data_IF_760791669401
#
_entry.id   IF_760791669401
#
_cell.length_a   1.000
_cell.length_b   1.000
_cell.length_c   1.000
_cell.angle_alpha   90.00
_cell.angle_beta   90.00
_cell.angle_gamma   90.00
#
_symmetry.space_group_name_H-M   'P 1'
#
loop_
_entity.id
_entity.type
_entity.pdbx_description
1 polymer ?
#
# COMPACT_ATOMS: atom_id res chain seq x y z
N UNK A 1 3.99 -23.48 19.61
CA UNK A 1 3.94 -25.09 19.09
C UNK A 1 5.40 -25.08 19.02
N UNK A 2 6.46 -25.80 18.49
CA UNK A 2 8.26 -25.28 18.24
C UNK A 2 8.31 -26.33 17.06
N UNK A 3 7.73 -25.71 15.80
CA UNK A 3 7.47 -26.10 14.52
C UNK A 3 8.91 -25.55 14.02
N UNK A 4 9.58 -26.70 13.26
CA UNK A 4 10.72 -26.13 12.61
C UNK A 4 10.66 -26.99 11.21
N UNK A 5 12.00 -26.23 10.06
CA UNK A 5 11.91 -27.03 8.77
C UNK A 5 10.58 -27.28 8.10
N UNK A 6 10.45 -28.14 7.52
CA UNK A 6 9.57 -28.66 6.56
C UNK A 6 8.19 -28.38 7.28
N UNK A 7 7.68 -28.75 8.13
CA UNK A 7 6.29 -28.99 9.10
C UNK A 7 5.81 -27.07 9.17
N UNK A 8 6.69 -26.33 9.98
CA UNK A 8 6.27 -25.12 10.13
C UNK A 8 5.93 -24.50 8.29
N UNK A 9 6.41 -24.64 7.11
CA UNK A 9 6.11 -24.47 6.01
C UNK A 9 5.12 -24.78 5.73
N UNK A 10 5.04 -25.81 5.43
CA UNK A 10 3.49 -26.54 5.18
C UNK A 10 2.39 -25.88 5.97
N UNK A 11 2.35 -25.54 7.30
CA UNK A 11 1.74 -25.08 8.13
C UNK A 11 1.39 -23.76 7.99
N UNK A 12 2.54 -22.91 7.66
CA UNK A 12 2.33 -21.71 6.84
C UNK A 12 1.33 -21.29 5.40
N UNK A 13 1.69 -22.67 4.60
CA UNK A 13 1.07 -22.57 3.09
C UNK A 13 -0.25 -22.67 3.82
N UNK A 14 -0.18 -23.67 4.25
CA UNK A 14 -2.33 -24.35 4.67
C UNK A 14 -2.80 -22.46 5.51
N UNK A 15 -1.97 -22.01 6.48
CA UNK A 15 -2.71 -20.77 6.82
C UNK A 15 -2.95 -19.92 5.67
N UNK A 16 -2.35 -19.46 4.87
CA UNK A 16 -1.98 -18.77 3.75
C UNK A 16 -3.25 -18.98 2.87
N UNK A 17 -4.10 -20.30 2.63
CA UNK A 17 -4.80 -20.79 1.85
C UNK A 17 -5.97 -20.79 2.85
N UNK A 18 -6.21 -19.90 3.62
CA UNK A 18 -7.31 -20.98 4.81
C UNK A 18 -7.68 -22.60 4.89
N UNK A 19 -6.93 -23.52 4.78
CA UNK A 19 -6.83 -24.57 4.21
C UNK A 19 -6.75 -25.44 5.74
N UNK A 20 -8.10 -24.90 6.23
CA UNK A 20 -9.17 -25.82 7.84
C UNK A 20 -8.88 -27.74 7.52
N UNK A 21 -9.25 -28.16 6.52
CA UNK A 21 -9.18 -29.96 6.44
C UNK A 21 -7.73 -30.09 5.89
N UNK A 22 -6.65 -29.44 5.65
CA UNK A 22 -5.30 -29.11 5.49
C UNK A 22 -4.51 -29.18 6.86
N UNK A 23 -4.97 -28.05 7.58
CA UNK A 23 -4.35 -28.32 8.94
C UNK A 23 -4.91 -29.76 9.59
N UNK A 24 -6.41 -29.94 9.68
CA UNK A 24 -6.81 -31.11 10.41
C UNK A 24 -6.12 -32.48 9.73
N UNK A 25 -5.59 -32.76 8.66
CA UNK A 25 -5.00 -33.77 8.03
C UNK A 25 -3.84 -33.89 8.86
N UNK A 26 -2.69 -32.79 8.77
CA UNK A 26 -1.88 -33.07 9.73
C UNK A 26 -2.15 -33.76 11.01
N UNK A 27 -3.30 -33.58 11.29
CA UNK A 27 -3.15 -33.75 13.23
C UNK A 27 -3.46 -34.82 13.09
N UNK A 28 -4.40 -35.71 12.15
CA UNK A 28 -4.66 -36.73 12.02
C UNK A 28 -3.49 -37.85 11.67
N UNK A 29 -2.73 -37.32 10.96
CA UNK A 29 -1.27 -37.59 10.55
C UNK A 29 -0.30 -37.40 11.92
N UNK A 30 -0.62 -37.20 12.81
CA UNK A 30 0.31 -36.97 13.90
C UNK A 30 1.65 -35.89 13.75
N UNK A 31 1.39 -35.17 12.98
CA UNK A 31 2.21 -34.37 13.23
C UNK A 31 2.19 -33.34 13.27
N UNK A 32 0.95 -32.42 13.86
CA UNK A 32 0.54 -31.74 14.56
C UNK A 32 -0.26 -32.43 15.95
N UNK A 33 -0.14 -31.94 17.34
CA UNK A 33 -0.91 -31.92 18.38
C UNK A 33 -2.62 -31.70 17.93
N UNK A 34 -3.21 -32.05 18.35
CA UNK A 34 -4.74 -31.83 17.95
C UNK A 34 -5.32 -30.66 18.37
N UNK A 35 -4.95 -30.02 19.67
CA UNK A 35 -4.40 -28.76 20.64
C UNK A 35 -4.17 -27.62 19.37
N UNK A 36 -2.81 -27.92 18.88
CA UNK A 36 -2.68 -27.13 17.92
C UNK A 36 -2.91 -26.32 16.83
N UNK A 37 -3.94 -27.82 15.91
CA UNK A 37 -4.71 -27.48 14.93
C UNK A 37 -6.02 -26.69 14.95
N UNK A 38 -6.22 -26.93 16.75
CA UNK A 38 -8.08 -26.92 16.41
C UNK A 38 -7.32 -24.92 17.15
N UNK A 39 -6.06 -24.61 17.56
CA UNK A 39 -5.55 -22.95 18.05
C UNK A 39 -5.24 -22.77 16.43
N UNK A 40 -4.80 -23.52 15.59
CA UNK A 40 -4.57 -22.39 14.38
C UNK A 40 -5.22 -22.64 13.43
N UNK A 41 -6.34 -23.45 13.82
CA UNK A 41 -8.01 -23.03 12.70
C UNK A 41 -8.46 -22.09 13.17
N UNK A 42 -8.76 -21.66 14.31
CA UNK A 42 -9.17 -20.71 14.88
C UNK A 42 -8.59 -19.30 14.54
N UNK A 43 -7.12 -19.50 14.78
CA UNK A 43 -6.61 -18.25 14.60
C UNK A 43 -6.84 -18.03 12.90
N UNK A 44 -6.93 -18.66 11.83
CA UNK A 44 -7.31 -18.08 10.82
C UNK A 44 -8.55 -18.01 10.21
N UNK A 45 -9.50 -18.32 11.31
CA UNK A 45 -11.17 -17.58 11.52
C UNK A 45 -10.52 -16.25 11.78
N UNK A 46 -9.71 -15.93 12.77
CA UNK A 46 -9.73 -13.63 12.87
C UNK A 46 -9.70 -13.50 11.69
N UNK A 47 -11.13 -12.73 11.52
CA UNK A 47 -10.84 -11.46 10.23
C UNK A 47 -11.67 -10.05 10.92
N UNK A 48 -11.26 -9.49 11.60
CA UNK A 48 -11.88 -8.06 12.39
C UNK A 48 -10.69 -6.82 12.47
N UNK A 49 -11.61 -6.23 13.26
CA UNK A 49 -11.06 -4.64 13.77
C UNK A 49 -9.93 -5.00 14.60
N UNK A 50 -8.50 -4.68 14.40
CA UNK A 50 -7.59 -4.89 14.83
C UNK A 50 -7.20 -4.63 16.12
N UNK A 51 -8.15 -3.98 17.42
CA UNK A 51 -8.26 -4.39 18.49
C UNK A 51 -9.54 -5.87 19.18
N UNK A 52 -10.05 -5.89 18.21
CA UNK A 52 -11.11 -6.92 18.11
C UNK A 52 -10.40 -7.96 18.26
N UNK A 53 -9.58 -8.18 16.75
CA UNK A 53 -8.44 -9.57 16.46
C UNK A 53 -7.66 -9.91 17.76
N UNK A 54 -7.08 -8.71 17.95
CA UNK A 54 -5.82 -8.93 19.14
C UNK A 54 -6.94 -9.78 20.29
N UNK A 55 -7.92 -9.39 21.22
CA UNK A 55 -8.20 -9.79 22.19
C UNK A 55 -8.65 -11.43 21.90
N UNK A 56 -9.35 -11.66 20.41
CA UNK A 56 -9.76 -13.21 20.02
C UNK A 56 -8.05 -13.79 19.75
N UNK A 57 -7.40 -13.49 19.32
CA UNK A 57 -6.10 -14.19 19.60
C UNK A 57 -5.22 -14.37 20.53
N UNK A 58 -5.55 -13.77 21.50
CA UNK A 58 -5.33 -13.31 23.27
C UNK A 58 -5.64 -14.39 23.79
N UNK A 59 -6.90 -15.06 23.31
CA UNK A 59 -7.49 -16.16 24.36
C UNK A 59 -6.60 -17.37 23.15
N UNK A 60 -5.74 -17.40 22.24
CA UNK A 60 -5.50 -18.30 21.97
C UNK A 60 -3.93 -18.56 22.06
N UNK A 61 -3.28 -17.19 22.83
CA UNK A 61 -1.82 -17.16 23.21
C UNK A 61 -1.48 -18.27 24.18
N UNK A 62 -0.13 -19.08 24.21
CA UNK A 62 0.32 -20.04 25.20
C UNK A 62 1.74 -19.95 25.07
N UNK A 63 2.26 -19.14 25.08
CA UNK A 63 3.82 -18.54 25.41
C UNK A 63 4.74 -17.13 25.00
N UNK A 64 5.36 -16.79 25.99
CA UNK A 64 5.96 -15.51 25.82
C UNK A 64 5.99 -14.94 24.74
N UNK A 65 6.40 -15.88 23.55
CA UNK A 65 6.41 -14.74 22.60
C UNK A 65 5.33 -14.44 21.57
N UNK A 66 4.06 -15.57 21.50
CA UNK A 66 2.85 -15.10 21.84
C UNK A 66 2.43 -13.33 22.00
N UNK A 67 2.44 -13.58 23.42
CA UNK A 67 1.77 -12.58 24.16
C UNK A 67 2.75 -11.12 23.94
N UNK A 68 4.10 -11.35 23.91
CA UNK A 68 4.82 -10.21 22.86
C UNK A 68 4.10 -10.18 22.09
N UNK A 69 3.92 -11.02 20.86
CA UNK A 69 3.65 -10.11 19.32
C UNK A 69 2.54 -9.60 19.83
N UNK A 70 1.37 -9.77 20.48
CA UNK A 70 -0.06 -9.46 20.83
C UNK A 70 0.34 -8.22 21.46
N UNK A 71 1.27 -7.95 22.44
CA UNK A 71 2.00 -6.36 22.82
C UNK A 71 1.96 -5.13 22.25
N UNK A 72 3.01 -5.97 20.90
CA UNK A 72 3.45 -5.20 19.76
C UNK A 72 2.37 -4.98 18.77
N UNK A 73 1.41 -5.65 18.64
CA UNK A 73 0.16 -5.36 18.18
C UNK A 73 -1.02 -4.67 18.38
N UNK A 74 -1.03 -4.69 19.92
CA UNK A 74 -1.74 -3.82 21.01
C UNK A 74 -1.34 -2.09 20.77
N UNK A 75 0.10 -1.83 20.51
CA UNK A 75 1.18 -0.51 21.28
C UNK A 75 0.25 -0.01 19.59
N UNK A 76 0.92 -0.84 18.41
CA UNK A 76 0.61 -0.49 16.76
C UNK A 76 -1.17 -0.22 17.11
N UNK A 77 -1.94 -0.21 17.15
CA UNK A 77 -3.40 -0.40 17.21
C UNK A 77 -3.85 0.76 18.42
N UNK A 78 -3.22 1.06 19.03
CA UNK A 78 -3.28 2.47 20.05
C UNK A 78 -2.68 3.44 19.13
N UNK A 79 -1.61 3.84 18.59
CA UNK A 79 -1.23 4.53 17.41
C UNK A 79 -1.62 4.61 16.55
N UNK A 80 -2.37 3.73 16.08
CA UNK A 80 -3.46 3.88 14.66
C UNK A 80 -4.50 4.54 14.91
N UNK A 81 -5.18 3.63 15.94
CA UNK A 81 -5.92 5.32 16.74
C UNK A 81 -6.17 6.58 16.88
N UNK A 82 -4.97 6.36 17.64
CA UNK A 82 -4.73 7.91 17.74
C UNK A 82 -4.03 8.82 16.50
N UNK A 83 -4.34 8.28 15.39
CA UNK A 83 -4.36 8.48 13.91
C UNK A 83 -5.72 8.80 13.45
N UNK A 84 -6.91 8.23 14.09
CA UNK A 84 -7.72 7.98 13.49
C UNK A 84 -8.04 6.94 12.41
N UNK A 85 -7.61 6.11 12.61
CA UNK A 85 -6.99 5.21 10.83
C UNK A 85 -7.51 3.44 12.24
N UNK A 86 -8.09 3.37 13.18
CA UNK A 86 -8.74 2.45 13.80
C UNK A 86 -9.38 1.54 13.38
N UNK A 87 -10.66 2.34 12.34
CA UNK A 87 -11.71 1.61 11.53
C UNK A 87 -11.24 0.94 10.31
N UNK A 88 -10.19 1.58 9.87
CA UNK A 88 -9.76 1.40 8.23
C UNK A 88 -8.79 -0.23 8.58
N UNK A 89 -8.35 -0.56 9.66
CA UNK A 89 -6.92 -1.73 9.83
C UNK A 89 -8.17 -2.99 10.18
N UNK A 90 -7.85 -4.19 9.66
CA UNK A 90 -8.29 -5.79 9.97
C UNK A 90 -6.85 -6.33 10.27
N UNK A 91 -7.39 -7.13 11.51
CA UNK A 91 -6.31 -8.21 12.08
C UNK A 91 -6.77 -9.12 10.85
N UNK A 92 -5.87 -9.94 10.19
CA UNK A 92 -6.03 -11.55 9.41
C UNK A 92 -4.66 -12.04 9.60
N UNK A 93 -4.73 -13.21 10.08
CA UNK A 93 -3.57 -13.99 10.46
C UNK A 93 -3.41 -15.32 9.48
N UNK A 94 -3.99 -15.00 8.32
CA UNK A 94 -3.70 -15.90 7.40
C UNK A 94 -2.83 -14.81 6.28
N UNK A 95 -2.21 -13.61 6.71
CA UNK A 95 -1.00 -12.69 6.22
C UNK A 95 -0.03 -13.17 6.52
N UNK A 96 0.45 -14.73 5.68
CA UNK A 96 1.65 -14.87 5.94
C UNK A 96 2.46 -14.87 4.74
N UNK A 97 4.34 -14.58 5.33
CA UNK A 97 5.20 -14.46 4.45
C UNK A 97 5.93 -15.85 4.33
N UNK A 98 6.25 -16.85 3.10
CA UNK A 98 7.03 -17.66 3.33
C UNK A 98 8.23 -17.23 3.30
N UNK A 99 8.95 -16.29 3.67
CA UNK A 99 10.45 -15.94 3.45
C UNK A 99 10.46 -15.49 5.06
N UNK A 100 11.80 -15.70 5.45
CA UNK A 100 12.11 -15.18 6.40
C UNK A 100 12.31 -13.77 6.56
N UNK A 101 11.80 -13.18 5.23
CA UNK A 101 12.08 -11.50 5.32
C UNK A 101 11.66 -10.52 6.01
N UNK A 102 10.78 -11.22 6.39
CA UNK A 102 9.96 -10.33 7.62
C UNK A 102 10.27 -11.03 8.85
N UNK A 103 10.18 -10.22 9.98
CA UNK A 103 10.52 -10.60 11.34
C UNK A 103 9.83 -9.74 12.40
N UNK A 104 8.48 -9.60 11.65
CA UNK A 104 7.31 -8.31 12.49
C UNK A 104 6.29 -8.68 12.02
N UNK A 105 5.64 -7.33 12.13
CA UNK A 105 4.05 -6.93 11.49
C UNK A 105 4.21 -7.09 10.36
N UNK A 106 3.95 -7.68 9.16
CA UNK A 106 3.41 -7.73 7.80
C UNK A 106 1.82 -7.02 7.73
N UNK A 107 1.93 -6.56 6.22
CA UNK A 107 0.66 -5.40 6.12
C UNK A 107 -0.02 -5.51 4.88
N UNK A 108 -1.13 -5.75 3.86
CA UNK A 108 -1.19 -5.28 3.27
C UNK A 108 -2.52 -4.31 2.87
N UNK A 109 -2.44 -3.82 1.74
CA UNK A 109 -3.44 -2.49 1.58
C UNK A 109 -4.54 -2.77 0.31
N UNK A 110 -5.81 -2.75 0.71
CA UNK A 110 -6.64 -3.04 -0.75
C UNK A 110 -7.60 -1.66 -0.97
N UNK A 111 -8.03 -1.17 -1.88
CA UNK A 111 -8.77 -0.49 -2.47
C UNK A 111 -10.55 -1.21 -2.86
N UNK A 112 -11.25 -0.29 -2.25
CA UNK A 112 -12.75 -0.66 -2.91
C UNK A 112 -12.54 -1.35 -4.56
N UNK A 113 -13.07 -2.27 -4.60
CA UNK A 113 -13.26 -3.18 -6.30
C UNK A 113 -11.85 -3.23 -7.14
N UNK A 114 -10.75 -3.16 -6.21
CA UNK A 114 -9.75 -4.01 -6.87
C UNK A 114 -9.45 -5.19 -5.82
N UNK A 115 -10.10 -6.20 -6.73
CA UNK A 115 -9.66 -8.03 -5.84
C UNK A 115 -8.30 -8.24 -5.43
N UNK A 116 -7.13 -7.46 -5.28
CA UNK A 116 -5.62 -7.90 -4.99
C UNK A 116 -5.25 -6.99 -4.51
N UNK A 117 -4.32 -6.62 -3.85
CA UNK A 117 -3.33 -5.64 -2.64
C UNK A 117 -2.48 -5.04 -3.81
N UNK A 118 -2.93 -3.57 -3.32
CA UNK A 118 -2.46 -2.33 -4.23
C UNK A 118 -0.90 -2.22 -3.47
N UNK A 119 -0.45 -2.45 -1.86
CA UNK A 119 0.39 -2.08 -1.47
C UNK A 119 0.19 -3.32 -0.30
N UNK A 120 2.16 -3.74 -0.57
CA UNK A 120 2.65 -5.11 0.50
C UNK A 120 3.63 -4.26 1.66
N UNK A 121 3.80 -4.66 2.75
CA UNK A 121 5.01 -4.42 3.38
C UNK A 121 5.18 -5.25 4.64
N UNK A 122 6.15 -4.71 5.22
CA UNK A 122 6.26 -5.50 7.10
C UNK A 122 7.70 -4.87 7.25
N UNK A 123 7.81 -5.27 8.92
CA UNK A 123 8.90 -5.21 9.50
C UNK A 123 10.35 -6.41 9.12
N UNK A 124 11.58 -5.87 8.75
CA UNK A 124 12.55 -6.52 8.13
C UNK A 124 14.08 -6.18 9.00
N UNK A 125 14.09 -6.21 10.65
CA UNK A 125 15.25 -5.79 10.96
C UNK A 125 16.29 -7.13 10.76
N UNK A 126 15.74 -7.96 10.16
CA UNK A 126 17.42 -9.11 9.86
C UNK A 126 17.83 -8.35 8.27
N UNK A 127 17.63 -7.91 7.20
CA UNK A 127 18.20 -7.34 6.66
C UNK A 127 19.19 -6.41 7.06
N UNK A 128 18.95 -5.15 7.69
CA UNK A 128 20.33 -4.21 8.52
C UNK A 128 21.11 -4.86 9.45
N UNK A 129 20.57 -6.18 9.82
CA UNK A 129 21.60 -6.75 10.77
C UNK A 129 22.69 -7.60 9.73
N UNK A 130 22.17 -7.77 8.62
CA UNK A 130 22.74 -8.82 7.68
C UNK A 130 24.66 -7.59 7.58
N UNK A 131 23.79 -6.06 7.46
CA UNK A 131 24.66 -5.34 6.59
C UNK A 131 24.91 -4.48 7.61
N UNK A 132 25.46 -5.15 8.78
CA UNK A 132 26.20 -5.08 10.31
C UNK A 132 25.49 -3.57 10.80
N UNK A 133 24.61 -3.16 10.94
CA UNK A 133 23.19 -2.59 11.65
C UNK A 133 22.88 -2.89 12.50
N UNK A 134 22.87 -1.87 13.46
CA UNK A 134 21.54 -2.56 14.72
C UNK A 134 20.49 -1.99 14.76
N UNK A 135 19.68 -1.38 13.38
CA UNK A 135 18.34 -0.92 13.62
C UNK A 135 17.20 -1.46 13.31
N UNK A 136 16.37 -1.20 13.94
CA UNK A 136 15.14 -1.63 13.23
C UNK A 136 14.87 -1.23 11.77
N UNK A 137 14.13 -2.25 10.57
CA UNK A 137 13.42 -1.60 9.48
C UNK A 137 11.83 -2.22 9.48
N UNK A 138 11.14 -0.92 8.15
CA UNK A 138 9.82 -1.26 8.26
C UNK A 138 9.73 -0.36 6.50
N UNK A 139 9.05 -1.37 5.78
CA UNK A 139 9.22 -0.35 4.13
C UNK A 139 7.77 -1.44 3.78
N UNK A 140 7.36 -0.99 2.66
CA UNK A 140 5.99 -1.09 1.33
C UNK A 140 6.53 -1.36 0.03
N UNK A 141 6.01 -1.89 -0.73
CA UNK A 141 5.67 -1.83 -1.97
C UNK A 141 4.46 -1.47 -2.14
N UNK A 142 4.37 -0.03 -3.44
CA UNK A 142 2.85 0.26 -4.07
C UNK A 142 3.27 -0.34 -5.48
N UNK A 143 2.13 -1.11 -5.67
CA UNK A 143 1.75 -1.50 -7.08
C UNK A 143 1.53 -1.12 -7.94
N UNK A 144 2.14 -0.13 -8.28
CA UNK A 144 1.10 0.75 -9.49
C UNK A 144 0.65 0.32 -10.58
N UNK A 145 1.25 -0.60 -11.46
CA UNK A 145 0.78 -1.01 -12.74
C UNK A 145 -0.71 -1.70 -11.97
N UNK A 146 -1.10 -1.83 -11.25
CA UNK A 146 -2.35 -2.47 -10.45
C UNK A 146 -3.16 -1.16 -10.11
N UNK A 147 -3.01 -0.13 -9.76
CA UNK A 147 -3.57 1.29 -9.67
C UNK A 147 -3.48 1.52 -11.22
N UNK A 148 -3.07 1.63 -12.02
CA UNK A 148 -3.25 2.14 -13.55
C UNK A 148 -4.63 1.41 -13.85
N UNK A 149 -4.69 0.48 -14.07
CA UNK A 149 -5.59 -0.43 -14.62
C UNK A 149 -7.08 -0.10 -13.94
N UNK A 150 -7.05 0.45 -13.09
CA UNK A 150 -8.24 0.55 -11.90
C UNK A 150 -8.34 2.33 -12.23
N UNK A 151 -7.50 3.08 -12.13
CA UNK A 151 -7.89 4.51 -12.54
C UNK A 151 -7.20 4.89 -13.34
N UNK A 152 -6.42 4.23 -14.27
CA UNK A 152 -6.06 4.79 -15.99
C UNK A 152 -7.71 4.77 -16.69
N UNK A 153 -8.18 5.98 -16.77
CA UNK A 153 -8.79 6.48 -17.66
C UNK A 153 -7.97 7.11 -18.65
N UNK A 154 -7.82 6.34 -19.78
CA UNK A 154 -7.12 6.96 -20.80
C UNK A 154 -7.62 8.40 -21.10
N UNK A 155 -6.19 8.94 -20.37
CA UNK A 155 -6.82 10.66 -20.44
C UNK A 155 -6.61 11.04 -21.75
N UNK A 156 -8.08 11.57 -22.22
CA UNK A 156 -8.07 12.26 -23.43
C UNK A 156 -7.48 13.39 -23.61
N UNK A 157 -6.97 13.94 -22.79
CA UNK A 157 -5.82 15.12 -22.69
C UNK A 157 -4.79 15.06 -22.00
N UNK A 158 -3.38 15.14 -22.36
CA UNK A 158 -2.11 15.15 -21.51
C UNK A 158 -2.27 16.27 -20.33
N UNK A 159 -3.22 17.51 -20.85
CA UNK A 159 -2.99 18.68 -19.90
C UNK A 159 -4.52 19.33 -20.14
N UNK A 160 -5.03 19.70 -19.09
CA UNK A 160 -6.44 20.57 -19.31
C UNK A 160 -5.95 21.61 -20.10
N UNK A 161 -4.83 22.25 -19.59
CA UNK A 161 -4.53 23.90 -20.45
C UNK A 161 -2.69 23.67 -20.85
N UNK A 162 -2.73 23.59 -22.36
CA UNK A 162 -1.41 23.91 -23.15
C UNK A 162 -1.16 25.88 -23.06
N UNK A 163 -0.18 26.51 -22.26
CA UNK A 163 0.28 27.37 -22.31
C UNK A 163 1.20 28.18 -23.22
N UNK A 164 0.90 28.07 -24.44
CA UNK A 164 2.32 28.76 -24.73
C UNK A 164 2.92 30.26 -24.81
N UNK A 165 4.21 30.41 -25.53
CA UNK A 165 4.20 31.75 -24.76
C UNK A 165 5.91 31.69 -26.28
N UNK A 166 5.77 33.36 -26.41
CA UNK A 166 6.99 33.69 -27.22
C UNK A 166 8.61 33.60 -26.61
N UNK A 167 9.32 33.88 -27.66
CA UNK A 167 10.82 33.67 -27.00
C UNK A 167 11.15 35.14 -25.89
N UNK A 168 10.11 36.00 -26.10
CA UNK A 168 10.15 37.67 -25.54
C UNK A 168 9.71 37.97 -23.95
N UNK A 169 8.80 36.53 -23.93
CA UNK A 169 7.87 36.30 -22.52
C UNK A 169 8.42 36.58 -21.34
N UNK A 170 7.65 37.28 -19.99
CA UNK A 170 8.10 37.65 -18.80
C UNK A 170 7.88 36.05 -18.70
N UNK A 171 8.77 35.61 -17.98
CA UNK A 171 8.85 33.85 -17.46
C UNK A 171 8.58 34.16 -15.90
N UNK A 172 8.83 34.71 -14.99
CA UNK A 172 8.17 35.18 -13.95
C UNK A 172 6.85 35.57 -13.92
N UNK A 173 6.13 35.98 -14.55
CA UNK A 173 4.79 36.40 -15.02
C UNK A 173 3.99 35.33 -15.27
N UNK A 174 4.26 34.89 -16.27
CA UNK A 174 4.08 33.51 -16.89
C UNK A 174 3.95 32.40 -16.19
N UNK A 175 5.08 31.75 -15.05
CA UNK A 175 4.92 31.15 -14.17
C UNK A 175 3.86 31.32 -13.22
N UNK A 176 3.75 33.04 -12.30
CA UNK A 176 2.69 33.09 -11.83
C UNK A 176 1.36 32.64 -11.87
N UNK A 177 1.15 33.05 -13.71
CA UNK A 177 -0.34 32.60 -14.54
C UNK A 177 -0.69 31.17 -14.65
N UNK A 178 0.52 30.49 -14.59
CA UNK A 178 0.52 29.02 -14.67
C UNK A 178 0.16 28.14 -13.74
N UNK A 179 0.15 29.03 -12.43
CA UNK A 179 0.01 28.43 -10.88
C UNK A 179 -1.12 29.04 -10.49
N UNK A 180 -1.45 30.02 -11.10
CA UNK A 180 -3.08 30.25 -10.81
C UNK A 180 -3.81 29.83 -11.11
N UNK A 181 -3.73 29.00 -12.59
CA UNK A 181 -4.76 28.46 -12.68
C UNK A 181 -4.50 27.06 -12.36
N UNK A 182 -3.38 26.52 -11.60
CA UNK A 182 -2.85 25.04 -11.33
C UNK A 182 -4.06 25.31 -9.82
N UNK A 183 -4.11 26.29 -9.20
CA UNK A 183 -4.89 26.56 -7.93
C UNK A 183 -6.22 26.77 -8.26
N UNK A 184 -6.33 26.68 -9.35
CA UNK A 184 -7.73 26.41 -9.55
C UNK A 184 -8.38 25.16 -10.16
N UNK A 185 -6.95 24.10 -10.04
CA UNK A 185 -7.55 22.54 -10.19
C UNK A 185 -7.06 22.10 -11.60
N UNK A 186 -6.49 22.77 -12.61
CA UNK A 186 -5.58 22.62 -13.63
C UNK A 186 -4.80 21.68 -14.24
N UNK A 187 -4.61 21.06 -14.90
CA UNK A 187 -2.91 20.33 -15.60
C UNK A 187 -2.85 21.56 -16.42
N UNK A 188 -1.79 22.13 -16.15
CA UNK A 188 -1.04 23.62 -17.04
C UNK A 188 0.04 22.55 -17.50
N UNK A 189 0.41 22.92 -18.75
CA UNK A 189 1.84 22.45 -19.39
C UNK A 189 1.93 23.79 -20.53
N UNK A 190 3.38 24.31 -19.93
CA UNK A 190 3.97 25.53 -20.66
C UNK A 190 5.02 24.87 -21.96
N UNK A 191 4.63 25.41 -22.94
CA UNK A 191 5.76 25.31 -24.13
C UNK A 191 6.12 26.61 -24.48
N UNK A 192 7.54 26.59 -24.79
CA UNK A 192 7.55 27.77 -25.59
C UNK A 192 7.41 27.86 -27.14
N UNK A 193 7.07 28.84 -27.93
CA UNK A 193 6.41 28.49 -29.45
C UNK A 193 8.11 28.54 -30.30
N UNK A 194 7.90 27.91 -30.96
CA UNK A 194 9.31 26.84 -32.01
C UNK A 194 8.93 26.99 -33.37
N UNK A 195 7.79 27.20 -33.74
CA UNK A 195 7.00 27.54 -35.18
C UNK A 195 6.42 25.23 -35.08
N UNK A 196 6.93 24.91 -34.80
CA UNK A 196 6.78 23.13 -34.80
C UNK A 196 5.45 23.22 -34.00
N UNK A 197 4.41 21.75 -34.64
CA UNK A 197 3.63 21.68 -33.99
C UNK A 197 3.52 21.13 -32.94
N UNK A 198 3.33 21.10 -31.14
CA UNK A 198 3.32 20.78 -29.92
C UNK A 198 2.47 19.17 -30.24
N UNK A 199 3.11 18.37 -29.60
CA UNK A 199 2.33 17.07 -29.98
C UNK A 199 1.26 16.81 -28.31
N UNK A 200 1.20 17.30 -27.78
CA UNK A 200 0.44 17.62 -26.71
C UNK A 200 -0.93 17.66 -26.62
N UNK A 201 -1.53 16.58 -26.10
CA UNK A 201 -2.98 17.03 -26.75
C UNK A 201 -3.72 17.55 -25.29
N UNK A 202 -4.48 18.59 -25.32
CA UNK A 202 -5.11 19.53 -24.29
C UNK A 202 -6.34 19.57 -24.92
N UNK A 203 -7.14 19.68 -23.32
CA UNK A 203 -8.41 20.68 -23.53
C UNK A 203 -8.60 22.12 -24.53
N UNK A 204 -7.72 22.95 -23.83
CA UNK A 204 -7.61 24.15 -24.18
C UNK A 204 -6.22 24.65 -24.06
N UNK A 205 -6.29 25.43 -25.59
CA UNK A 205 -4.56 25.78 -25.75
C UNK A 205 -4.69 27.20 -25.47
N UNK A 206 -3.86 27.79 -25.04
CA UNK A 206 -3.55 29.49 -24.71
C UNK A 206 -2.35 29.96 -24.72
N UNK A 207 -2.33 31.17 -25.31
CA UNK A 207 -1.22 32.42 -26.17
C UNK A 207 -0.92 33.15 -24.69
N UNK A 208 -0.22 33.02 -23.82
CA UNK A 208 0.36 33.89 -23.05
C UNK A 208 0.87 35.18 -23.64
N UNK A 209 0.66 36.35 -23.67
CA UNK A 209 1.64 37.85 -24.07
C UNK A 209 1.61 38.60 -22.96
N UNK A 210 2.48 39.49 -22.77
CA UNK A 210 2.82 40.01 -21.84
C UNK A 210 1.92 41.47 -21.76
N UNK A 211 1.23 42.25 -20.79
CA UNK A 211 0.52 43.00 -21.03
C UNK A 211 -1.19 43.01 -21.64
N UNK A 212 -1.28 41.39 -22.21
CA UNK A 212 -2.67 41.55 -23.14
C UNK A 212 -3.49 40.67 -22.01
N UNK A 213 -2.27 39.73 -21.31
CA UNK A 213 -3.66 38.73 -20.66
C UNK A 213 -3.78 37.41 -22.00
N UNK A 214 -3.84 36.02 -21.26
CA UNK A 214 -4.29 35.25 -21.80
C UNK A 214 -5.01 35.34 -22.94
N UNK A 215 -4.73 35.10 -24.31
CA UNK A 215 -5.23 34.64 -25.66
C UNK A 215 -5.66 33.00 -26.02
N UNK A 216 -7.14 33.15 -25.63
CA UNK A 216 -7.36 32.06 -26.26
C UNK A 216 -7.73 31.66 -27.24
N UNK A 217 -6.24 30.26 -28.03
CA UNK A 217 -6.63 29.57 -29.25
C UNK A 217 -7.80 28.85 -29.43
N UNK A 218 -8.42 28.68 -29.93
CA UNK A 218 -9.04 27.76 -30.78
C UNK A 218 -8.28 26.57 -31.30
N UNK A 219 -8.43 25.13 -30.56
CA UNK A 219 -7.65 24.54 -31.35
C UNK A 219 -8.66 23.59 -32.35
#
# INVERSE_FOLDING_TARGET
MGLTGIRRERVLALLAQKNVPGIQAMAGQGELQRRDADDLVQLMEIYAPLKEGIAQAGALARNNASWEALRQLSVTASILESFGLNGQVRLDFSLVNSMDYYNGVIFQGFLPKIPFPVLSGGRYDNLPRKMGKEVGAIGFALYMGRLEQFFGQERQYDADVLLTYGPDADLVKLAAFAERLRQEGRSVRCERETGQPCPVRCRKKVRYTDGIGPEEVLV
#
